data_IF_071801835837
#
_entry.id   IF_071801835837
#
_cell.length_a   1.000
_cell.length_b   1.000
_cell.length_c   1.000
_cell.angle_alpha   90.00
_cell.angle_beta   90.00
_cell.angle_gamma   90.00
#
_symmetry.space_group_name_H-M   'P 1'
#
loop_
_entity.id
_entity.type
_entity.pdbx_description
1 polymer ?
#
# COMPACT_ATOMS: atom_id res chain seq x y z
N UNK A 1 -19.45 2.01 -18.86
CA UNK A 1 -19.35 2.86 -17.25
C UNK A 1 -18.68 3.97 -17.25
N UNK A 2 -19.03 5.26 -16.68
CA UNK A 2 -18.13 6.40 -16.43
C UNK A 2 -16.84 5.95 -15.37
N UNK A 3 -15.84 6.34 -15.45
CA UNK A 3 -14.70 6.11 -14.14
C UNK A 3 -15.01 7.61 -13.17
N UNK A 4 -14.86 6.78 -11.67
CA UNK A 4 -15.37 7.34 -10.87
C UNK A 4 -14.11 7.66 -9.76
N UNK A 5 -14.08 8.42 -9.29
CA UNK A 5 -12.53 9.04 -8.32
C UNK A 5 -13.64 8.78 -6.97
N UNK A 6 -12.52 8.48 -5.93
CA UNK A 6 -12.66 8.27 -4.64
C UNK A 6 -11.19 8.91 -3.91
N UNK A 7 -11.33 9.31 -2.14
CA UNK A 7 -10.28 9.28 -1.58
C UNK A 7 -10.62 8.36 -0.59
N UNK A 8 -10.27 7.55 0.25
CA UNK A 8 -9.87 6.85 1.13
C UNK A 8 -9.06 6.83 2.52
N UNK A 9 -9.14 6.44 3.71
CA UNK A 9 -8.02 6.31 4.56
C UNK A 9 -7.77 4.44 4.78
N UNK A 10 -6.86 4.16 4.78
CA UNK A 10 -6.21 2.85 5.51
C UNK A 10 -5.54 2.98 6.58
N UNK A 11 -5.17 1.98 7.88
CA UNK A 11 -4.44 2.17 8.78
C UNK A 11 -3.66 0.74 8.85
N UNK A 12 -2.46 1.18 9.30
CA UNK A 12 -1.52 -0.53 9.27
C UNK A 12 -1.76 -0.39 10.93
N UNK A 13 -2.81 -1.82 10.84
CA UNK A 13 -2.46 -2.85 12.34
C UNK A 13 -1.45 -3.54 12.46
N UNK A 14 -1.02 -4.07 11.80
CA UNK A 14 0.26 -4.94 12.15
C UNK A 14 1.29 -4.98 10.74
N UNK A 15 2.40 -4.42 11.41
CA UNK A 15 3.42 -4.73 10.15
C UNK A 15 4.96 -5.80 10.57
N UNK A 16 4.87 -6.34 9.92
CA UNK A 16 6.27 -7.54 9.34
C UNK A 16 7.14 -7.15 8.80
N UNK A 17 8.59 -7.11 9.48
CA UNK A 17 9.64 -6.71 8.56
C UNK A 17 10.41 -7.56 8.73
N UNK A 18 11.05 -8.19 7.76
CA UNK A 18 12.05 -9.38 7.72
C UNK A 18 13.38 -9.39 6.67
N UNK A 19 14.66 -9.42 7.02
CA UNK A 19 15.67 -9.65 6.38
C UNK A 19 15.66 -10.18 5.15
N UNK A 20 15.56 -9.80 3.81
CA UNK A 20 15.73 -11.10 3.11
C UNK A 20 17.81 -11.10 2.67
N UNK A 21 18.60 -9.53 3.05
CA UNK A 21 19.78 -9.74 2.28
C UNK A 21 20.60 -10.19 3.60
N UNK A 22 21.81 -10.72 3.45
CA UNK A 22 22.48 -11.27 4.89
C UNK A 22 23.06 -9.70 5.18
N UNK A 23 23.57 -10.62 6.54
CA UNK A 23 24.10 -9.50 7.44
C UNK A 23 25.05 -8.78 7.10
N UNK A 24 24.86 -7.32 7.61
CA UNK A 24 26.28 -6.57 6.54
C UNK A 24 25.75 -6.04 5.15
N UNK A 25 25.01 -6.28 4.86
CA UNK A 25 25.19 -6.50 2.89
C UNK A 25 25.31 -4.92 2.84
N UNK A 26 25.90 -4.37 1.97
CA UNK A 26 25.96 -2.55 1.49
C UNK A 26 24.78 -2.34 1.07
N UNK A 27 23.69 -3.07 0.43
CA UNK A 27 22.16 -2.93 0.19
C UNK A 27 21.54 -3.67 1.07
N UNK A 28 20.78 -3.47 1.89
CA UNK A 28 19.45 -3.90 2.51
C UNK A 28 18.59 -3.81 1.97
N UNK A 29 17.91 -5.52 1.63
CA UNK A 29 16.77 -6.00 1.54
C UNK A 29 16.00 -6.77 2.31
N UNK A 30 14.32 -6.05 2.42
CA UNK A 30 13.53 -6.82 2.97
C UNK A 30 12.39 -6.93 2.77
N UNK A 31 11.61 -8.24 3.30
CA UNK A 31 10.06 -8.65 2.76
C UNK A 31 9.42 -7.80 3.85
N UNK A 32 8.44 -7.77 3.80
CA UNK A 32 7.44 -6.56 4.37
C UNK A 32 6.27 -7.37 4.45
N UNK A 33 5.11 -7.89 5.63
CA UNK A 33 3.75 -7.99 5.21
C UNK A 33 3.24 -7.06 6.36
N UNK A 34 2.13 -6.69 5.39
CA UNK A 34 1.74 -5.80 6.86
C UNK A 34 -0.29 -6.19 6.51
N UNK A 35 -1.02 -6.10 7.43
CA UNK A 35 -2.21 -5.90 7.87
C UNK A 35 -2.92 -4.67 7.48
N UNK A 36 -4.00 -4.46 7.11
CA UNK A 36 -4.49 -2.74 7.14
C UNK A 36 -5.83 -3.05 7.22
N UNK A 37 -6.94 -1.72 7.46
CA UNK A 37 -8.15 -1.51 7.80
C UNK A 37 -8.24 -0.37 7.18
N UNK A 38 -9.63 -0.26 6.03
CA UNK A 38 -9.83 0.65 4.93
C UNK A 38 -10.89 1.07 5.29
N UNK A 39 -11.00 2.89 5.76
CA UNK A 39 -12.34 3.14 5.77
C UNK A 39 -12.68 4.28 5.22
N UNK A 40 -14.02 4.93 4.78
CA UNK A 40 -14.53 5.34 4.17
C UNK A 40 -15.17 4.94 2.44
N UNK A 41 -14.40 5.62 1.59
CA UNK A 41 -15.08 5.05 0.42
C UNK A 41 -15.16 3.86 0.16
N UNK A 42 -13.82 3.91 0.38
CA UNK A 42 -12.76 2.08 0.39
C UNK A 42 -13.03 1.44 1.68
N UNK A 43 -13.81 0.78 1.96
CA UNK A 43 -13.91 0.09 3.56
C UNK A 43 -14.24 -1.44 3.81
N UNK A 44 -12.87 -1.90 4.67
CA UNK A 44 -12.73 -3.48 4.66
C UNK A 44 -11.63 -3.54 5.04
N UNK A 45 -10.91 -4.53 4.35
CA UNK A 45 -9.08 -4.77 5.17
C UNK A 45 -8.37 -5.61 3.80
N UNK A 46 -7.24 -5.17 4.18
CA UNK A 46 -6.05 -5.17 3.32
C UNK A 46 -4.95 -6.20 3.92
N UNK A 47 -4.40 -7.09 3.40
CA UNK A 47 -2.94 -7.67 3.29
C UNK A 47 -1.76 -7.37 2.33
N UNK A 48 -0.83 -6.79 2.60
CA UNK A 48 0.07 -6.15 1.51
C UNK A 48 1.65 -6.63 2.13
N UNK A 49 2.01 -7.34 1.01
CA UNK A 49 3.49 -7.91 0.84
C UNK A 49 4.60 -6.90 0.14
N UNK A 50 5.50 -6.73 0.33
CA UNK A 50 6.20 -5.73 -0.35
C UNK A 50 7.79 -6.57 0.10
N UNK A 51 8.90 -6.15 -1.01
CA UNK A 51 9.68 -6.11 -1.21
C UNK A 51 10.83 -5.02 -0.98
N UNK A 52 11.40 -3.96 0.12
CA UNK A 52 11.66 -2.63 -0.02
C UNK A 52 12.96 -3.06 -0.09
N UNK A 53 14.11 -2.54 -1.15
CA UNK A 53 15.32 -2.17 -1.26
C UNK A 53 15.62 -0.94 -0.49
N UNK A 54 16.55 -0.99 0.27
CA UNK A 54 17.13 0.12 0.96
C UNK A 54 18.16 0.94 0.51
N UNK A 55 18.13 2.46 -0.25
CA UNK A 55 19.07 3.14 -0.76
C UNK A 55 20.24 3.37 0.76
N UNK A 56 21.92 3.36 0.00
CA UNK A 56 22.37 3.86 0.54
C UNK A 56 22.51 5.49 1.30
N UNK A 57 22.82 5.78 2.67
CA UNK A 57 23.06 6.91 3.21
C UNK A 57 23.24 7.26 4.80
N UNK A 58 23.61 8.35 5.29
CA UNK A 58 23.62 8.33 6.44
C UNK A 58 23.42 8.50 7.69
N UNK A 59 22.66 7.23 7.99
CA UNK A 59 22.07 6.96 9.48
C UNK A 59 22.73 7.90 10.47
N UNK A 60 21.24 8.74 10.51
CA UNK A 60 20.60 9.57 11.69
C UNK A 60 18.90 10.14 11.41
N UNK A 61 18.21 9.81 12.75
CA UNK A 61 17.45 10.19 13.18
C UNK A 61 16.27 10.52 12.36
N UNK A 62 15.27 9.25 11.72
CA UNK A 62 13.90 9.03 11.87
C UNK A 62 13.33 7.91 12.77
N UNK A 63 12.55 7.57 12.88
CA UNK A 63 12.09 6.75 14.18
C UNK A 63 11.89 5.26 13.46
N UNK A 64 12.66 5.13 12.11
CA UNK A 64 13.36 3.98 11.20
C UNK A 64 14.26 3.71 10.47
N UNK A 65 15.13 5.27 11.02
CA UNK A 65 16.71 5.10 10.35
C UNK A 65 16.72 4.49 8.91
N UNK A 66 16.27 5.13 7.79
CA UNK A 66 16.76 4.71 6.74
C UNK A 66 16.45 6.52 5.89
N UNK A 67 17.53 7.11 5.11
CA UNK A 67 17.04 7.92 4.50
C UNK A 67 15.95 7.88 3.16
N UNK A 68 16.14 6.98 1.89
CA UNK A 68 15.42 6.39 1.09
C UNK A 68 15.06 5.04 1.01
N UNK A 69 14.02 4.76 0.06
CA UNK A 69 13.88 3.22 0.16
C UNK A 69 12.87 3.13 -1.48
N UNK A 70 13.22 1.89 -2.19
CA UNK A 70 12.36 1.81 -3.08
C UNK A 70 11.79 0.43 -3.11
N UNK A 71 10.33 0.52 -3.10
CA UNK A 71 9.37 -0.80 -3.02
C UNK A 71 8.54 -1.36 -3.71
N UNK A 72 8.21 -2.53 -4.31
CA UNK A 72 6.89 -3.12 -5.09
C UNK A 72 6.85 -4.20 -4.39
N UNK A 73 5.28 -4.43 -4.93
CA UNK A 73 4.58 -5.58 -3.85
C UNK A 73 3.11 -5.91 -4.55
N UNK A 74 2.36 -6.21 -3.73
CA UNK A 74 0.75 -6.74 -3.62
C UNK A 74 0.26 -6.50 -2.54
N UNK A 75 -1.20 -5.87 -2.53
CA UNK A 75 -2.25 -6.00 -1.75
C UNK A 75 -3.22 -6.86 -2.03
N UNK A 76 -3.71 -7.35 -0.83
CA UNK A 76 -4.76 -8.31 -1.12
C UNK A 76 -5.77 -7.15 -0.81
N UNK A 77 -7.17 -7.06 -1.33
CA UNK A 77 -8.01 -6.02 -0.63
C UNK A 77 -9.63 -6.75 -0.33
N UNK A 78 -10.35 -7.24 0.07
CA UNK A 78 -11.28 -7.37 0.85
C UNK A 78 -12.52 -6.63 1.34
N UNK A 79 -13.88 -6.46 0.57
CA UNK A 79 -14.32 -5.41 1.42
C UNK A 79 -15.66 -4.58 0.19
N UNK A 80 -15.89 -2.93 0.29
CA UNK A 80 -16.63 -2.51 -0.42
C UNK A 80 -15.91 -1.19 -0.91
N UNK A 81 -16.57 -0.87 -2.27
CA UNK A 81 -15.74 0.21 -2.91
C UNK A 81 -17.08 1.23 -3.21
N UNK A 82 -16.81 2.35 -2.74
CA UNK A 82 -18.04 3.11 -3.04
C UNK A 82 -19.48 2.48 -3.27
N UNK A 83 -19.97 1.93 -2.05
CA UNK A 83 -20.92 1.62 -1.61
C UNK A 83 -21.37 0.49 -2.16
N UNK A 84 -20.43 -0.66 -3.43
CA UNK A 84 -20.65 -1.67 -3.96
C UNK A 84 -20.93 -2.86 -2.91
N UNK A 85 -21.55 -4.41 -3.04
CA UNK A 85 -21.44 -5.63 -2.75
C UNK A 85 -20.01 -5.63 -2.40
N UNK A 86 -20.02 -6.51 -1.45
CA UNK A 86 -18.50 -6.66 -0.75
C UNK A 86 -17.90 -7.81 -1.70
N UNK A 87 -16.56 -7.47 -2.07
CA UNK A 87 -15.80 -8.15 -3.27
C UNK A 87 -14.08 -8.28 -2.45
N UNK A 88 -13.19 -9.08 -3.22
CA UNK A 88 -11.92 -9.22 -3.41
C UNK A 88 -11.62 -8.95 -4.26
N UNK A 89 -10.15 -8.23 -4.46
CA UNK A 89 -9.21 -7.99 -5.81
C UNK A 89 -7.83 -7.99 -5.01
N UNK A 90 -7.21 -7.83 -6.11
CA UNK A 90 -5.50 -7.49 -6.06
C UNK A 90 -5.26 -6.42 -6.52
N UNK A 91 -4.13 -5.44 -5.72
CA UNK A 91 -3.90 -4.50 -5.94
C UNK A 91 -2.34 -4.83 -6.24
N UNK A 92 -1.69 -4.18 -7.83
CA UNK A 92 -0.35 -4.46 -7.80
C UNK A 92 -0.14 -3.02 -7.63
N UNK A 93 1.47 -3.40 -6.52
CA UNK A 93 1.85 -2.15 -5.90
C UNK A 93 3.53 -1.79 -6.95
N UNK A 94 3.22 -0.55 -7.39
CA UNK A 94 4.18 -0.16 -8.18
C UNK A 94 4.73 1.12 -7.71
N UNK A 95 5.96 1.96 -8.57
CA UNK A 95 6.96 2.95 -8.22
C UNK A 95 6.77 3.33 -6.96
N UNK A 96 6.86 2.36 -5.31
CA UNK A 96 6.73 2.78 -4.64
C UNK A 96 8.07 2.98 -3.97
N UNK A 97 8.27 4.19 -2.87
CA UNK A 97 9.13 4.99 -2.42
C UNK A 97 9.07 6.06 -1.05
N UNK A 98 10.28 5.66 -0.90
CA UNK A 98 10.01 6.80 0.89
C UNK A 98 11.46 7.85 0.18
N UNK A 99 11.12 8.66 0.92
CA UNK A 99 11.66 10.06 0.41
C UNK A 99 11.35 11.08 1.69
N UNK A 100 10.99 10.60 3.18
CA UNK A 100 10.44 11.47 3.67
C UNK A 100 8.11 11.42 3.82
N UNK A 101 8.63 10.65 2.55
CA UNK A 101 6.85 10.40 2.97
C UNK A 101 7.02 8.81 2.16
N UNK A 102 5.92 7.91 2.58
CA UNK A 102 5.73 6.88 1.53
C UNK A 102 4.77 7.05 0.94
N UNK A 103 4.91 6.47 -0.41
CA UNK A 103 4.39 7.30 -1.58
C UNK A 103 4.26 5.61 -2.85
N UNK A 104 3.21 5.10 -3.09
CA UNK A 104 2.83 3.71 -3.84
C UNK A 104 1.77 3.91 -4.66
N UNK A 105 1.95 3.72 -6.17
CA UNK A 105 1.10 3.78 -7.23
C UNK A 105 0.28 2.45 -6.88
N UNK A 106 -0.79 2.09 -7.22
CA UNK A 106 -2.03 0.95 -7.35
C UNK A 106 -2.23 0.82 -8.84
N UNK A 107 -2.37 -0.83 -9.81
CA UNK A 107 -2.79 -0.74 -10.46
C UNK A 107 -3.67 -2.36 -9.99
N UNK A 108 -5.21 -2.21 -10.43
CA UNK A 108 -6.20 -3.31 -10.38
C UNK A 108 -5.48 -4.49 -11.09
N UNK A 109 -5.32 -6.03 -10.26
CA UNK A 109 -5.48 -7.28 -11.24
C UNK A 109 -6.44 -7.40 -11.31
N UNK A 110 -7.19 -7.13 -12.69
CA UNK A 110 -8.64 -7.12 -13.21
C UNK A 110 -9.03 -8.75 -13.09
N UNK A 111 -8.29 -9.61 -12.60
CA UNK A 111 -8.63 -11.17 -13.05
C UNK A 111 -8.91 -11.37 -12.14
N UNK A 112 -8.52 -10.68 -11.35
CA UNK A 112 -8.51 -11.14 -9.34
C UNK A 112 -9.82 -10.23 -8.90
N UNK A 113 -10.19 -9.79 -9.69
CA UNK A 113 -11.55 -9.23 -8.56
C UNK A 113 -12.87 -9.94 -8.79
N UNK A 114 -13.26 -10.13 -7.80
CA UNK A 114 -14.59 -11.20 -7.32
C UNK A 114 -15.77 -10.49 -6.75
N UNK A 115 -16.47 -11.42 -6.26
CA UNK A 115 -17.83 -11.18 -5.53
C UNK A 115 -18.59 -9.46 -6.12
N UNK A 116 -18.41 -8.64 -5.05
CA UNK A 116 -19.18 -7.30 -5.89
C UNK A 116 -17.98 -6.43 -6.48
N UNK A 117 -16.83 -6.41 -6.32
CA UNK A 117 -16.06 -6.07 -7.20
C UNK A 117 -15.96 -6.37 -8.36
N UNK A 118 -16.32 -7.96 -8.96
CA UNK A 118 -16.19 -8.44 -10.22
C UNK A 118 -15.92 -7.27 -11.25
N UNK A 119 -15.52 -7.03 -12.46
CA UNK A 119 -14.83 -6.49 -13.41
C UNK A 119 -14.55 -5.07 -12.71
N UNK A 120 -13.81 -4.87 -11.66
CA UNK A 120 -13.28 -3.59 -11.61
C UNK A 120 -12.14 -3.28 -12.43
N UNK A 121 -12.03 -2.27 -12.73
CA UNK A 121 -10.50 -1.49 -12.91
C UNK A 121 -10.62 -0.44 -12.65
N UNK A 122 -8.88 -0.09 -12.60
CA UNK A 122 -8.34 0.80 -11.96
C UNK A 122 -7.19 1.22 -11.74
N UNK A 123 -6.76 2.42 -11.00
CA UNK A 123 -5.34 2.68 -10.88
C UNK A 123 -5.84 3.59 -9.45
N UNK A 124 -4.72 3.79 -8.29
CA UNK A 124 -4.87 4.21 -7.03
C UNK A 124 -3.43 4.27 -6.53
N UNK A 125 -3.42 5.02 -5.28
CA UNK A 125 -2.55 4.76 -4.67
C UNK A 125 -2.24 5.44 -3.51
N UNK A 126 -1.29 5.09 -2.86
CA UNK A 126 -1.54 5.64 -1.50
C UNK A 126 -0.09 7.11 -0.71
N UNK A 127 -0.18 7.75 0.07
CA UNK A 127 0.66 8.47 0.53
C UNK A 127 0.59 9.01 2.27
N UNK A 128 1.12 8.38 2.32
CA UNK A 128 1.61 8.74 4.12
C UNK A 128 2.92 9.30 4.44
N UNK A 129 2.85 10.56 5.08
CA UNK A 129 3.43 11.33 5.48
C UNK A 129 4.80 10.72 6.41
N UNK A 130 5.98 11.10 6.45
CA UNK A 130 6.58 10.56 7.71
C UNK A 130 6.78 11.11 9.05
N UNK A 131 5.92 12.46 9.03
CA UNK A 131 5.83 12.96 10.41
C UNK A 131 4.30 12.72 10.68
N UNK A 132 3.15 12.37 10.32
CA UNK A 132 1.95 11.57 10.56
C UNK A 132 2.35 10.36 11.78
N UNK A 133 1.85 10.57 12.77
CA UNK A 133 1.19 9.43 13.67
C UNK A 133 0.17 8.50 12.81
N UNK A 134 0.36 6.82 13.57
CA UNK A 134 -0.27 6.18 13.31
C UNK A 134 -1.92 6.16 13.09
N UNK A 135 -2.11 7.06 14.19
CA UNK A 135 -3.54 7.04 14.41
C UNK A 135 -3.80 8.18 13.33
N UNK A 136 -3.22 8.97 12.34
CA UNK A 136 -3.49 9.85 11.66
C UNK A 136 -4.05 9.24 10.17
N UNK A 137 -3.50 7.98 10.03
CA UNK A 137 -3.87 6.66 8.78
C UNK A 137 -3.23 7.25 7.59
N UNK A 138 -3.57 6.88 6.60
CA UNK A 138 -2.55 6.65 5.29
C UNK A 138 -3.61 7.07 4.36
N UNK A 139 -3.45 8.21 3.27
CA UNK A 139 -4.62 8.65 2.49
C UNK A 139 -4.82 8.13 1.11
N UNK A 140 -5.48 7.36 0.72
CA UNK A 140 -5.50 6.36 -0.53
C UNK A 140 -6.17 7.59 -1.42
N UNK A 141 -5.76 7.53 -2.94
CA UNK A 141 -6.58 7.80 -3.95
C UNK A 141 -6.71 6.90 -5.22
N UNK A 142 -7.99 7.05 -5.35
CA UNK A 142 -8.41 5.46 -6.63
C UNK A 142 -9.05 5.93 -7.85
N UNK A 143 -9.04 6.13 -8.85
CA UNK A 143 -9.45 5.61 -10.25
C UNK A 143 -9.88 4.59 -10.94
N UNK A 144 -11.67 4.48 -10.75
CA UNK A 144 -11.65 3.09 -11.16
C UNK A 144 -13.22 2.97 -12.08
N UNK A 145 -13.47 2.06 -12.90
CA UNK A 145 -14.74 1.28 -13.49
C UNK A 145 -15.25 0.75 -12.44
N UNK A 146 -16.15 0.15 -12.15
CA UNK A 146 -17.21 -0.90 -11.91
C UNK A 146 -18.77 -0.84 -12.10
#
# INVERSE_FOLDING_TARGET
MSTKSIKAQYHTVNWEEKPISEEGAALKITRVRTERSFSGAMAGTGVAEYIINYHPGTDSGSKCGMPTSSYAGICHFKGSIDGSPEGEVIFIVENGKFTGAAEADWLVDEKTAIGGLKGLKGKGGYKHEAGAKCEDGTNVWFEFTL
#
